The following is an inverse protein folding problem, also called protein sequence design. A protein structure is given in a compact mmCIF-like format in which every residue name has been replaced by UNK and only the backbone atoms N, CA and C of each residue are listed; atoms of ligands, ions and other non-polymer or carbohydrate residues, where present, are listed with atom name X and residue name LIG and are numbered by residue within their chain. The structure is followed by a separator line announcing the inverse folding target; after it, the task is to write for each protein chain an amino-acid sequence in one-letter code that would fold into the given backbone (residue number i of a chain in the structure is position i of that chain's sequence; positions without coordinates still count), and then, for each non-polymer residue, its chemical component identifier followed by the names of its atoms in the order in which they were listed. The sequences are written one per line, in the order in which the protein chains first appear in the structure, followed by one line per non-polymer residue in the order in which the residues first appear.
data_IF_963514039866
#
_entry.id   IF_963514039866
#
_cell.length_a   1.000
_cell.length_b   1.000
_cell.length_c   1.000
_cell.angle_alpha   90.00
_cell.angle_beta   90.00
_cell.angle_gamma   90.00
#
_symmetry.space_group_name_H-M   'P 1'
#
loop_
_entity.id
_entity.type
_entity.pdbx_description
1 polymer ?
#
# COMPACT_ATOMS: atom_id res chain seq x y z
N UNK A 1 -35.89 -8.39 -23.77
CA UNK A 1 -35.36 -7.27 -23.21
C UNK A 1 -33.94 -7.72 -22.32
N UNK A 2 -33.18 -8.41 -22.47
CA UNK A 2 -31.91 -8.80 -22.27
C UNK A 2 -30.74 -7.99 -21.59
N UNK A 3 -31.10 -8.11 -19.98
CA UNK A 3 -30.53 -6.61 -18.86
C UNK A 3 -29.12 -7.60 -18.92
N UNK A 4 -28.23 -7.22 -19.69
CA UNK A 4 -26.78 -7.16 -19.15
C UNK A 4 -26.22 -7.13 -17.58
N UNK A 5 -26.36 -8.13 -16.75
CA UNK A 5 -25.52 -8.15 -15.78
C UNK A 5 -24.06 -7.52 -16.17
N UNK A 6 -24.02 -6.12 -15.49
CA UNK A 6 -22.64 -5.86 -15.39
C UNK A 6 -21.23 -6.78 -14.97
N UNK A 7 -20.58 -6.95 -15.64
CA UNK A 7 -19.22 -7.79 -16.22
C UNK A 7 -18.53 -7.22 -15.15
N UNK A 8 -18.09 -7.41 -13.43
CA UNK A 8 -17.12 -6.84 -12.93
C UNK A 8 -16.13 -6.96 -13.60
N UNK A 9 -15.13 -6.04 -14.13
CA UNK A 9 -13.81 -5.81 -14.32
C UNK A 9 -13.02 -6.86 -13.78
N UNK A 10 -12.22 -7.95 -14.05
CA UNK A 10 -11.55 -8.50 -12.97
C UNK A 10 -10.37 -7.86 -12.75
N UNK A 11 -10.10 -7.83 -11.84
CA UNK A 11 -8.99 -7.20 -10.72
C UNK A 11 -8.09 -7.54 -11.36
N UNK A 12 -6.83 -6.54 -11.28
CA UNK A 12 -5.86 -6.83 -11.99
C UNK A 12 -4.47 -7.70 -10.83
N UNK A 13 -4.29 -8.65 -11.89
CA UNK A 13 -3.41 -9.84 -10.83
C UNK A 13 -2.62 -9.18 -10.82
N UNK A 14 -1.64 -9.96 -9.98
CA UNK A 14 -0.27 -9.65 -8.92
C UNK A 14 0.62 -9.24 -10.42
N UNK A 15 0.82 -10.39 -11.83
CA UNK A 15 1.48 -10.05 -13.19
C UNK A 15 1.34 -8.61 -13.82
N UNK A 16 -0.08 -8.25 -13.39
CA UNK A 16 -0.90 -7.04 -14.26
C UNK A 16 -0.19 -5.92 -13.21
N UNK A 17 0.54 -5.78 -12.30
CA UNK A 17 0.96 -4.90 -11.41
C UNK A 17 2.56 -4.71 -11.73
N UNK A 18 3.20 -6.31 -12.08
CA UNK A 18 4.38 -5.98 -12.03
C UNK A 18 4.82 -5.78 -13.75
N UNK A 19 4.01 -6.15 -14.47
CA UNK A 19 4.22 -5.04 -16.10
C UNK A 19 3.74 -3.84 -16.00
N UNK A 20 2.76 -3.10 -14.96
CA UNK A 20 2.24 -1.79 -14.65
C UNK A 20 3.77 -1.40 -14.48
N UNK A 21 4.04 -1.82 -13.28
CA UNK A 21 5.58 -1.55 -12.64
C UNK A 21 6.84 -1.21 -13.55
N UNK A 22 6.99 -2.10 -14.52
CA UNK A 22 8.06 -1.95 -15.76
C UNK A 22 7.53 -1.19 -16.71
N UNK A 23 6.40 -0.82 -16.78
CA UNK A 23 5.98 0.33 -17.65
C UNK A 23 6.61 1.48 -17.16
N UNK A 24 6.43 2.16 -15.91
CA UNK A 24 6.19 2.94 -14.98
C UNK A 24 7.82 3.84 -14.68
N UNK A 25 8.36 2.40 -14.02
CA UNK A 25 9.81 2.83 -13.35
C UNK A 25 11.29 2.25 -14.84
N UNK A 26 10.88 1.21 -15.62
CA UNK A 26 12.01 0.67 -16.65
C UNK A 26 12.31 -0.19 -16.40
N UNK A 27 12.06 -1.25 -15.41
CA UNK A 27 12.57 -1.93 -14.89
C UNK A 27 11.30 -3.08 -14.18
N UNK A 28 11.76 -4.27 -14.01
CA UNK A 28 11.37 -5.00 -13.27
C UNK A 28 10.68 -4.78 -11.94
N UNK A 29 9.80 -5.30 -11.27
CA UNK A 29 9.98 -4.73 -9.55
C UNK A 29 10.99 -6.55 -9.13
N UNK A 30 11.13 -6.67 -8.01
CA UNK A 30 11.66 -7.39 -7.02
C UNK A 30 10.72 -8.37 -6.68
N UNK A 31 9.42 -7.54 -6.20
CA UNK A 31 8.63 -8.70 -5.86
C UNK A 31 7.21 -7.77 -5.97
N UNK A 32 6.48 -8.27 -6.05
CA UNK A 32 4.75 -7.90 -5.28
C UNK A 32 4.22 -8.66 -4.16
N UNK A 33 4.32 -7.54 -3.26
CA UNK A 33 3.82 -8.11 -1.78
C UNK A 33 2.13 -7.75 -1.63
N UNK A 34 1.16 -8.18 -0.85
CA UNK A 34 -0.37 -7.76 -0.77
C UNK A 34 -0.45 -7.71 0.60
N UNK A 35 -1.61 -7.14 1.39
CA UNK A 35 -2.03 -7.54 2.60
C UNK A 35 -3.35 -7.18 2.38
N UNK A 36 -4.74 -7.56 3.04
CA UNK A 36 -5.71 -8.03 3.04
C UNK A 36 -6.51 -6.35 3.86
N UNK A 37 -7.70 -5.84 3.37
CA UNK A 37 -8.16 -5.27 4.13
C UNK A 37 -8.74 -5.80 5.19
N UNK A 38 -9.53 -5.51 6.37
CA UNK A 38 -9.98 -6.26 7.29
C UNK A 38 -11.68 -5.82 7.93
N UNK A 39 -12.46 -6.46 8.62
CA UNK A 39 -13.73 -6.35 9.02
C UNK A 39 -13.54 -6.54 10.37
N UNK A 40 -13.64 -5.62 11.92
CA UNK A 40 -13.99 -6.13 12.71
C UNK A 40 -15.78 -6.85 12.98
N UNK A 41 -15.43 -8.11 13.30
CA UNK A 41 -16.67 -8.86 13.26
C UNK A 41 -17.57 -8.52 15.01
N UNK A 42 -16.67 -7.96 15.90
CA UNK A 42 -16.93 -7.74 17.45
C UNK A 42 -15.66 -6.82 18.33
N UNK A 43 -15.83 -5.95 19.00
CA UNK A 43 -14.87 -5.53 20.01
C UNK A 43 -14.37 -4.60 19.38
N UNK A 44 -15.12 -3.18 18.79
CA UNK A 44 -14.98 -1.89 18.26
C UNK A 44 -14.07 -1.02 19.88
N UNK A 45 -13.68 -0.21 19.48
CA UNK A 45 -12.82 0.55 20.40
C UNK A 45 -12.57 -0.16 21.68
N UNK A 46 -12.18 -1.39 22.05
CA UNK A 46 -11.48 -2.64 23.19
C UNK A 46 -10.47 -2.62 22.67
N UNK A 47 -9.71 -2.56 21.67
CA UNK A 47 -8.07 -2.93 21.29
C UNK A 47 -6.80 -2.18 22.13
N UNK A 48 -7.12 -0.57 22.14
CA UNK A 48 -6.73 0.73 22.48
C UNK A 48 -6.83 0.55 24.18
N UNK A 49 -7.69 -0.34 24.31
CA UNK A 49 -7.99 -0.40 26.17
C UNK A 49 -7.62 -1.80 26.37
N UNK A 50 -6.68 -2.52 26.29
CA UNK A 50 -6.43 -3.89 26.29
C UNK A 50 -7.32 -4.75 26.37
N UNK A 51 -8.73 -4.31 25.50
CA UNK A 51 -9.61 -5.59 25.74
C UNK A 51 -9.37 -6.97 24.62
N UNK A 52 -10.69 -7.41 24.05
CA UNK A 52 -10.17 -8.12 23.05
C UNK A 52 -11.38 -7.59 21.81
N UNK A 53 -10.86 -8.70 20.77
CA UNK A 53 -11.49 -7.94 19.43
C UNK A 53 -11.70 -9.53 18.56
N UNK A 54 -12.27 -9.33 17.80
CA UNK A 54 -12.37 -10.77 16.82
C UNK A 54 -12.80 -10.03 15.05
N UNK A 55 -11.23 -9.50 14.69
CA UNK A 55 -11.18 -9.29 13.29
C UNK A 55 -11.19 -10.46 12.40
N UNK A 56 -11.92 -10.14 11.39
CA UNK A 56 -11.24 -11.10 9.94
C UNK A 56 -10.34 -10.25 8.58
N UNK A 57 -9.84 -10.68 7.54
CA UNK A 57 -9.09 -10.45 6.34
C UNK A 57 -10.05 -10.67 5.31
N UNK A 58 -10.99 -9.30 4.84
CA UNK A 58 -11.66 -9.70 3.57
C UNK A 58 -10.62 -9.83 2.24
N UNK A 59 -11.73 -10.15 1.61
CA UNK A 59 -11.15 -10.79 -0.19
C UNK A 59 -10.84 -9.42 -0.84
N UNK A 60 -10.45 -8.50 -0.20
CA UNK A 60 -10.07 -6.93 -0.78
C UNK A 60 -8.31 -7.09 -0.67
N UNK A 61 -7.86 -6.32 -0.97
CA UNK A 61 -6.17 -6.19 -0.80
C UNK A 61 -5.34 -4.59 -1.19
N UNK A 62 -4.65 -4.27 -0.57
CA UNK A 62 -3.69 -3.65 -0.97
C UNK A 62 -2.59 -4.63 -1.27
N UNK A 63 -1.79 -3.91 -2.77
CA UNK A 63 -0.70 -4.91 -3.69
C UNK A 63 0.31 -3.58 -3.95
N UNK A 64 1.66 -4.17 -3.71
CA UNK A 64 2.56 -3.11 -3.89
C UNK A 64 3.81 -3.97 -4.52
N UNK A 65 3.95 -3.61 -5.86
CA UNK A 65 5.10 -4.01 -6.48
C UNK A 65 6.35 -2.82 -5.92
N UNK A 66 7.63 -3.92 -5.26
CA UNK A 66 8.51 -2.80 -4.89
C UNK A 66 10.24 -3.19 -5.84
N UNK A 67 11.11 -2.50 -6.10
CA UNK A 67 12.06 -2.10 -6.31
C UNK A 67 12.96 -1.63 -5.62
N UNK A 68 14.20 -2.62 -4.64
CA UNK A 68 15.50 -1.98 -4.25
C UNK A 68 16.00 -0.69 -5.17
N UNK A 69 16.36 0.26 -4.93
CA UNK A 69 17.93 1.24 -5.43
C UNK A 69 18.63 0.94 -4.90
N UNK A 70 19.87 1.22 -5.39
CA UNK A 70 21.25 1.82 -4.46
C UNK A 70 21.51 2.70 -4.29
N UNK A 71 20.68 4.14 -4.12
CA UNK A 71 20.52 5.35 -3.75
C UNK A 71 19.33 5.18 -2.35
N UNK A 72 19.16 6.39 -1.81
CA UNK A 72 18.68 6.54 -0.64
C UNK A 72 17.03 7.47 -1.17
N UNK A 73 16.96 7.65 -2.45
CA UNK A 73 15.74 7.47 -2.99
C UNK A 73 14.44 6.79 -3.06
N UNK A 74 13.23 7.67 -2.59
CA UNK A 74 12.56 6.54 -2.45
C UNK A 74 11.26 7.20 -3.13
N UNK A 75 10.73 6.73 -5.07
CA UNK A 75 9.41 7.06 -5.73
C UNK A 75 8.12 6.28 -5.35
N UNK A 76 7.68 6.89 -5.38
CA UNK A 76 6.01 6.15 -4.58
C UNK A 76 5.14 6.39 -6.11
N UNK A 77 4.14 5.58 -6.65
CA UNK A 77 3.45 5.92 -7.68
C UNK A 77 2.11 5.17 -6.87
N UNK A 78 0.81 5.51 -7.26
CA UNK A 78 -0.70 5.05 -6.67
C UNK A 78 -1.37 4.62 -8.30
N UNK A 79 -1.91 3.73 -8.64
CA UNK A 79 -2.43 3.29 -9.70
C UNK A 79 -3.94 4.46 -8.97
N UNK A 80 -4.35 4.27 -7.96
CA UNK A 80 -5.83 6.04 -7.93
C UNK A 80 -5.35 6.77 -7.46
N UNK A 81 -5.95 7.84 -8.39
CA UNK A 81 -5.92 9.33 -8.40
C UNK A 81 -4.82 9.60 -9.60
N UNK A 82 -4.62 11.16 -9.71
CA UNK A 82 -3.90 11.71 -10.46
C UNK A 82 -2.99 12.53 -9.80
N UNK A 83 -2.02 11.92 -8.80
CA UNK A 83 -0.93 12.66 -8.26
C UNK A 83 0.31 12.24 -9.01
N UNK A 84 0.80 11.57 -9.85
CA UNK A 84 1.87 11.57 -10.82
C UNK A 84 2.79 11.01 -9.56
N UNK A 85 4.30 10.42 -10.40
CA UNK A 85 5.40 10.13 -9.12
C UNK A 85 5.60 11.19 -8.38
N UNK A 86 5.51 10.53 -7.05
CA UNK A 86 6.42 11.15 -5.67
C UNK A 86 7.27 10.44 -5.03
N UNK A 87 8.17 11.62 -5.41
CA UNK A 87 9.10 10.88 -4.72
C UNK A 87 10.42 12.00 -3.04
N UNK A 88 10.74 11.14 -2.77
CA UNK A 88 11.47 11.58 -0.93
C UNK A 88 12.54 10.82 -1.02
N UNK A 89 13.37 11.75 -0.07
CA UNK A 89 14.96 11.22 0.09
C UNK A 89 14.90 10.63 1.89
N UNK A 90 15.59 9.71 2.00
CA UNK A 90 15.51 8.66 3.32
C UNK A 90 16.21 9.28 4.33
N UNK A 91 16.94 9.84 4.10
CA UNK A 91 18.34 10.80 4.69
C UNK A 91 17.37 11.95 5.20
N UNK A 92 16.24 12.50 4.75
CA UNK A 92 15.52 13.47 4.72
C UNK A 92 14.49 13.42 5.49
N UNK A 93 13.83 12.08 5.72
CA UNK A 93 12.83 11.67 6.24
C UNK A 93 12.39 11.89 7.33
N UNK A 94 11.01 13.41 7.59
CA UNK A 94 10.63 13.29 8.96
C UNK A 94 8.74 13.27 8.61
N UNK A 95 8.55 13.10 9.88
CA UNK A 95 6.76 13.01 9.99
C UNK A 95 6.04 14.00 9.18
N UNK A 96 6.44 15.50 8.62
CA UNK A 96 5.93 16.29 8.38
C UNK A 96 6.22 16.36 6.74
N UNK A 97 7.08 15.43 6.14
CA UNK A 97 7.73 15.10 4.79
C UNK A 97 6.21 14.60 3.82
N UNK A 98 5.67 13.71 4.59
CA UNK A 98 4.55 13.16 3.81
C UNK A 98 2.96 13.83 3.46
N UNK A 99 2.88 13.81 2.42
CA UNK A 99 1.22 14.22 2.02
C UNK A 99 0.63 13.19 1.54
N UNK A 100 -0.85 13.54 1.97
CA UNK A 100 -1.76 11.96 1.35
C UNK A 100 -1.41 10.94 1.78
N UNK A 101 -1.81 9.91 0.77
CA UNK A 101 -1.32 8.63 0.73
C UNK A 101 -0.17 8.12 1.27
N UNK A 102 1.23 9.11 0.71
CA UNK A 102 2.32 8.42 0.97
C UNK A 102 2.64 8.90 2.28
N UNK A 103 2.09 8.92 3.24
CA UNK A 103 2.09 8.81 4.50
C UNK A 103 2.29 7.51 4.96
N UNK A 104 1.84 6.82 4.57
CA UNK A 104 1.13 5.31 4.62
C UNK A 104 2.85 4.63 4.42
N UNK A 105 3.83 4.72 3.23
CA UNK A 105 4.73 3.56 3.25
C UNK A 105 5.85 4.26 3.34
N UNK A 106 5.65 5.81 3.45
CA UNK A 106 6.80 6.48 3.99
C UNK A 106 7.25 6.25 5.66
N UNK A 107 5.70 6.16 6.50
CA UNK A 107 5.99 6.14 7.77
C UNK A 107 6.13 4.88 8.31
N UNK A 108 5.83 3.34 7.47
CA UNK A 108 6.64 2.36 7.70
C UNK A 108 7.90 2.44 7.89
N UNK A 109 8.37 2.74 6.27
CA UNK A 109 10.14 3.01 5.97
C UNK A 109 10.39 4.02 7.04
N UNK A 110 9.98 5.11 7.78
CA UNK A 110 10.56 5.87 8.67
C UNK A 110 10.55 5.08 10.32
N UNK A 111 9.55 4.38 10.59
CA UNK A 111 9.23 3.47 11.65
C UNK A 111 10.27 2.24 11.62
N UNK A 112 10.77 1.55 10.49
CA UNK A 112 11.82 0.79 10.51
C UNK A 112 13.13 1.44 10.42
N UNK A 113 13.51 2.24 10.35
CA UNK A 113 14.70 3.22 10.21
C UNK A 113 14.42 3.73 11.98
N UNK A 114 13.72 4.03 12.83
CA UNK A 114 13.42 4.23 14.12
C UNK A 114 13.87 3.01 15.34
N UNK A 115 13.78 1.60 14.69
CA UNK A 115 14.31 0.48 15.15
C UNK A 115 15.32 0.22 14.74
N UNK A 116 16.36 1.07 14.10
CA UNK A 116 17.66 0.52 13.49
C UNK A 116 17.69 -0.19 12.22
N UNK A 117 16.60 -0.34 11.28
CA UNK A 117 16.36 -1.13 10.26
C UNK A 117 17.08 -0.33 9.53
N UNK A 118 18.21 -0.71 8.70
CA UNK A 118 18.65 0.06 7.83
C UNK A 118 17.48 -0.54 6.44
N UNK A 119 16.96 0.34 5.27
CA UNK A 119 15.61 0.57 4.64
C UNK A 119 16.54 1.26 3.35
N UNK A 120 17.03 0.41 2.17
CA UNK A 120 17.44 1.26 1.02
C UNK A 120 16.52 2.12 0.35
N UNK A 121 17.05 2.62 -0.56
CA UNK A 121 15.92 3.15 -1.81
C UNK A 121 15.18 2.80 -2.09
N UNK A 122 14.22 2.90 -2.75
CA UNK A 122 13.52 1.99 -3.35
C UNK A 122 12.45 2.97 -4.07
N UNK A 123 12.02 1.88 -5.51
CA UNK A 123 10.79 2.16 -6.07
C UNK A 123 9.65 1.27 -5.69
N UNK A 124 8.50 2.16 -5.08
CA UNK A 124 6.94 1.26 -5.47
C UNK A 124 6.14 1.80 -5.78
N UNK A 125 4.99 0.81 -6.54
CA UNK A 125 3.67 1.25 -7.14
C UNK A 125 2.87 0.42 -6.48
N UNK A 126 1.78 1.45 -6.17
CA UNK A 126 0.62 0.98 -5.15
C UNK A 126 -0.65 1.01 -6.15
N UNK A 127 -1.13 -0.49 -5.75
CA UNK A 127 -2.55 -0.73 -6.05
C UNK A 127 -3.34 -1.25 -5.22
N UNK A 128 -4.78 -0.89 -4.85
CA UNK A 128 -5.84 -1.44 -3.55
C UNK A 128 -7.24 -1.31 -4.24
N UNK A 129 -7.72 -2.54 -3.80
CA UNK A 129 -9.65 -2.17 -4.20
C UNK A 129 -10.08 -2.66 -2.75
N UNK A 130 -9.18 -2.03 -1.88
CA UNK A 130 -10.16 -1.99 -0.56
C UNK A 130 -10.23 -0.75 -0.44
N UNK A 131 -12.00 -0.64 -0.20
CA UNK A 131 -12.34 0.53 -0.56
C UNK A 131 -12.27 1.85 0.65
N UNK A 132 -12.02 3.27 0.05
CA UNK A 132 -11.26 4.37 0.68
C UNK A 132 -12.38 4.70 1.98
N UNK A 133 -12.36 5.21 3.06
CA UNK A 133 -12.88 5.48 3.38
C UNK A 133 -14.08 4.85 4.27
N UNK A 134 -14.11 3.42 3.79
CA UNK A 134 -15.57 2.61 4.47
C UNK A 134 -15.01 1.58 5.71
N UNK A 135 -14.37 2.09 6.21
CA UNK A 135 -14.14 2.02 7.68
C UNK A 135 -13.21 0.44 7.65
N UNK A 136 -12.91 0.40 6.13
CA UNK A 136 -12.55 -0.94 5.90
C UNK A 136 -10.79 -1.35 6.26
N UNK A 137 -10.35 -0.40 6.89
CA UNK A 137 -8.66 -0.60 7.35
C UNK A 137 -8.19 -0.60 6.00
N UNK A 138 -7.81 0.36 4.85
CA UNK A 138 -6.89 0.55 3.49
C UNK A 138 -5.65 0.91 4.12
N UNK A 139 -5.86 2.15 4.91
CA UNK A 139 -4.59 2.16 5.30
C UNK A 139 -3.30 1.13 5.97
N UNK A 140 -3.98 0.15 6.68
CA UNK A 140 -3.46 -0.84 7.48
C UNK A 140 -3.11 -1.89 5.83
N UNK A 141 -4.21 -2.36 5.40
CA UNK A 141 -3.44 -3.23 4.20
C UNK A 141 -2.44 -2.37 3.65
N UNK A 142 -2.40 -1.24 3.03
CA UNK A 142 -1.05 -0.71 2.86
C UNK A 142 0.33 -0.61 3.54
N UNK A 143 -0.45 -0.36 4.94
CA UNK A 143 1.16 -0.45 5.71
C UNK A 143 1.61 -1.44 6.15
N UNK A 144 0.82 -2.90 6.26
CA UNK A 144 1.46 -4.04 6.25
C UNK A 144 1.70 -5.12 4.68
N UNK A 145 1.43 -3.93 3.59
CA UNK A 145 1.79 -4.80 2.13
C UNK A 145 3.17 -4.38 2.04
N UNK A 146 3.87 -2.88 2.62
CA UNK A 146 4.99 -2.50 2.62
C UNK A 146 6.09 -2.68 3.61
#
# INVERSE_FOLDING_TARGET
MSSQAGQGAAQPGTADLAARFEQEFGRLPDGVWQAPGRVNLIGEHTDYNEGFVLPFAIDKTARVAIAVRADSTVRLLSTYGDQGMVSADLGALAAATAKGWTKYPLGVIWALQQRGIAVPGLDLLLDSDVPLGAGLSSSHAIECAV
#
